data_IF_818307325134
#
_entry.id   IF_818307325134
#
_cell.length_a   1.000
_cell.length_b   1.000
_cell.length_c   1.000
_cell.angle_alpha   90.00
_cell.angle_beta   90.00
_cell.angle_gamma   90.00
#
_symmetry.space_group_name_H-M   'P 1'
#
loop_
_entity.id
_entity.type
_entity.pdbx_description
1 polymer ?
#
# COMPACT_ATOMS: atom_id res chain seq x y z
N UNK A 1 -13.96 -11.21 -1.94
CA UNK A 1 -12.32 -11.69 -1.30
C UNK A 1 -11.40 -10.52 -1.03
N UNK A 2 -10.95 -10.26 -0.13
CA UNK A 2 -9.84 -8.94 0.36
C UNK A 2 -8.84 -9.25 0.29
N UNK A 3 -7.57 -8.67 -0.78
CA UNK A 3 -6.31 -9.01 -0.16
C UNK A 3 -5.73 -7.57 0.23
N UNK A 4 -5.09 -7.77 1.31
CA UNK A 4 -4.79 -6.48 2.12
C UNK A 4 -3.38 -6.28 1.71
N UNK A 5 -2.74 -5.08 1.08
CA UNK A 5 -0.93 -4.84 1.03
C UNK A 5 -0.45 -3.82 1.46
N UNK A 6 0.89 -3.74 2.07
CA UNK A 6 1.54 -2.21 2.32
C UNK A 6 2.63 -2.75 1.12
N UNK A 7 2.31 -1.60 0.00
CA UNK A 7 3.39 -0.83 -0.89
C UNK A 7 4.42 -0.08 -0.25
N UNK A 8 5.64 -0.18 -0.37
CA UNK A 8 6.76 1.16 -0.58
C UNK A 8 7.74 0.75 -1.43
N UNK A 9 7.34 2.03 -2.39
CA UNK A 9 8.23 1.72 -3.76
C UNK A 9 8.90 3.11 -3.71
N UNK A 10 10.54 3.28 -4.41
CA UNK A 10 10.76 4.74 -4.87
C UNK A 10 12.29 4.25 -5.44
N UNK A 11 12.22 5.20 -6.12
CA UNK A 11 13.88 5.31 -6.65
C UNK A 11 14.83 5.36 -6.05
N UNK A 12 16.01 4.93 -6.07
CA UNK A 12 17.09 4.93 -5.00
C UNK A 12 18.34 6.36 -5.70
N UNK A 13 18.01 7.20 -4.87
CA UNK A 13 18.44 8.33 -5.72
C UNK A 13 18.63 9.52 -4.12
N UNK A 14 19.51 10.10 -4.41
CA UNK A 14 20.26 11.57 -3.56
C UNK A 14 19.07 12.32 -3.39
N UNK A 15 18.31 13.23 -3.92
CA UNK A 15 17.46 13.98 -4.10
C UNK A 15 16.37 13.33 -3.69
N UNK A 16 15.03 14.55 -3.52
CA UNK A 16 13.43 14.16 -3.14
C UNK A 16 13.10 13.04 -4.06
N UNK A 17 12.71 12.20 -3.10
CA UNK A 17 11.54 10.76 -4.23
C UNK A 17 10.27 11.17 -4.25
N UNK A 18 9.42 12.47 -3.69
CA UNK A 18 8.33 12.69 -3.31
C UNK A 18 7.31 12.54 -4.78
N UNK A 19 8.00 13.52 -6.24
CA UNK A 19 7.53 13.15 -7.25
C UNK A 19 7.25 11.55 -7.86
N UNK A 20 8.24 10.85 -8.05
CA UNK A 20 8.08 9.74 -8.58
C UNK A 20 7.13 8.72 -7.67
N UNK A 21 7.26 9.13 -6.30
CA UNK A 21 6.35 8.09 -5.53
C UNK A 21 4.80 8.51 -5.50
N UNK A 22 4.64 9.91 -6.22
CA UNK A 22 3.36 10.19 -6.52
C UNK A 22 2.80 9.59 -8.27
N UNK A 23 3.77 9.72 -8.59
CA UNK A 23 3.73 8.86 -10.18
C UNK A 23 3.47 7.57 -10.12
N UNK A 24 4.08 6.27 -8.82
CA UNK A 24 3.79 5.51 -8.21
C UNK A 24 2.09 5.32 -7.87
N UNK A 25 1.35 6.08 -6.86
CA UNK A 25 0.61 6.19 -6.37
C UNK A 25 -0.62 6.32 -7.90
N UNK A 26 -0.17 7.24 -8.34
CA UNK A 26 -1.41 7.72 -9.57
C UNK A 26 -1.42 6.61 -10.34
N UNK A 27 -0.60 5.63 -10.38
CA UNK A 27 -0.64 4.79 -11.56
C UNK A 27 -1.78 3.67 -10.92
N UNK A 28 -1.73 3.62 -9.50
CA UNK A 28 -2.99 2.58 -8.93
C UNK A 28 -4.35 2.91 -9.55
N UNK A 29 -4.53 4.50 -10.09
CA UNK A 29 -5.81 4.72 -10.36
C UNK A 29 -6.34 3.50 -12.12
N UNK A 30 -5.34 3.56 -12.36
CA UNK A 30 -5.65 2.40 -13.63
C UNK A 30 -6.40 1.04 -13.32
N UNK A 31 -6.52 0.52 -11.73
CA UNK A 31 -6.99 -0.42 -11.50
C UNK A 31 -7.90 -0.85 -10.54
N UNK A 32 -8.48 -1.71 -10.41
CA UNK A 32 -10.04 -1.81 -9.65
C UNK A 32 -9.11 -2.34 -8.12
N UNK A 33 -8.98 -1.08 -7.66
CA UNK A 33 -7.73 -1.06 -6.37
C UNK A 33 -8.55 0.41 -5.40
N UNK A 34 -8.51 -0.33 -3.92
CA UNK A 34 -8.57 0.75 -3.14
C UNK A 34 -7.28 1.39 -2.26
N UNK A 35 -7.13 2.58 -2.66
CA UNK A 35 -5.71 2.80 -1.37
C UNK A 35 -5.97 3.66 -0.62
N UNK A 36 -4.90 3.83 0.77
CA UNK A 36 -4.77 4.82 1.20
C UNK A 36 -2.88 4.84 1.82
N UNK A 37 -2.15 6.19 1.20
CA UNK A 37 -1.08 6.78 1.28
C UNK A 37 -0.52 7.42 2.81
N UNK A 38 0.08 6.38 3.64
CA UNK A 38 0.52 6.93 4.79
C UNK A 38 1.84 7.11 4.86
N UNK A 39 2.88 7.75 6.07
CA UNK A 39 3.86 8.27 5.87
C UNK A 39 4.89 6.87 5.96
N UNK A 40 4.74 6.03 6.09
CA UNK A 40 5.51 4.70 5.41
C UNK A 40 5.61 3.83 4.47
N UNK A 41 4.19 4.24 3.35
CA UNK A 41 4.22 3.81 2.25
C UNK A 41 2.67 3.54 2.15
N UNK A 42 1.77 2.74 1.02
CA UNK A 42 0.45 3.00 0.64
C UNK A 42 -0.23 1.67 1.02
N UNK A 43 -1.07 1.49 1.61
CA UNK A 43 -1.98 0.45 1.91
C UNK A 43 -2.80 0.57 0.39
N UNK A 44 -2.88 -1.33 -0.06
CA UNK A 44 -3.82 -1.38 -0.85
C UNK A 44 -4.81 -2.86 -0.93
N UNK A 45 -5.97 -2.43 -1.32
CA UNK A 45 -6.93 -2.91 -1.34
C UNK A 45 -7.37 -3.81 -2.57
N UNK A 46 -7.47 -5.17 -2.84
CA UNK A 46 -8.23 -5.76 -4.12
C UNK A 46 -8.89 -6.85 -3.94
N UNK A 47 -9.60 -7.41 -4.56
CA UNK A 47 -10.38 -8.61 -4.51
C UNK A 47 -9.57 -10.07 -4.94
N UNK A 48 -8.51 -9.74 -5.66
CA UNK A 48 -8.04 -10.96 -5.64
C UNK A 48 -6.29 -10.26 -5.78
N UNK A 49 -5.18 -11.19 -5.25
CA UNK A 49 -3.93 -11.61 -5.61
C UNK A 49 -3.16 -10.87 -7.32
N UNK A 50 -4.22 -11.25 -8.26
CA UNK A 50 -3.26 -10.79 -9.22
C UNK A 50 -3.97 -9.68 -10.02
N UNK A 51 -4.69 -9.18 -9.67
CA UNK A 51 -5.42 -7.63 -9.81
C UNK A 51 -4.27 -6.61 -8.75
N UNK A 52 -3.90 -7.14 -7.32
CA UNK A 52 -3.18 -6.32 -6.84
C UNK A 52 -1.59 -6.28 -7.43
N UNK A 53 -1.26 -7.33 -7.85
CA UNK A 53 0.39 -7.68 -8.61
C UNK A 53 0.43 -6.90 -9.84
N UNK A 54 -0.74 -6.57 -10.47
CA UNK A 54 -0.86 -6.20 -11.96
C UNK A 54 -0.44 -4.48 -11.36
N UNK A 55 -1.44 -3.63 -10.31
CA UNK A 55 -1.33 -2.64 -9.34
C UNK A 55 -0.04 -2.14 -9.48
N UNK A 56 0.97 -3.23 -8.87
CA UNK A 56 1.90 -2.92 -8.05
C UNK A 56 2.79 -2.81 -9.41
N UNK A 57 2.93 -3.86 -9.73
CA UNK A 57 4.01 -3.65 -11.59
C UNK A 57 3.81 -2.53 -11.82
N UNK A 58 2.37 -2.06 -12.26
CA UNK A 58 2.26 -0.56 -12.87
C UNK A 58 2.95 0.50 -11.88
N UNK A 59 2.67 0.02 -10.63
CA UNK A 59 3.00 1.12 -9.32
C UNK A 59 4.61 1.31 -9.82
N UNK A 60 5.35 0.14 -9.43
CA UNK A 60 7.04 0.43 -10.15
C UNK A 60 7.14 0.83 -11.29
N UNK A 61 6.41 0.05 -12.42
CA UNK A 61 7.21 0.98 -13.73
C UNK A 61 7.06 2.46 -13.87
N UNK A 62 6.24 3.16 -13.21
CA UNK A 62 5.86 4.69 -13.11
C UNK A 62 6.44 5.25 -12.62
N UNK A 63 8.01 4.84 -11.83
CA UNK A 63 8.74 5.32 -11.28
C UNK A 63 9.91 5.30 -11.97
N UNK A 64 10.22 6.21 -12.31
CA UNK A 64 11.64 6.96 -13.18
C UNK A 64 13.01 6.45 -12.36
N UNK A 65 13.92 5.63 -12.48
CA UNK A 65 15.09 5.92 -11.93
C UNK A 65 16.31 4.31 -12.57
N UNK A 66 17.32 4.58 -12.42
CA UNK A 66 18.38 3.75 -12.81
C UNK A 66 18.22 2.17 -12.19
N UNK A 67 17.40 2.27 -10.99
CA UNK A 67 17.50 1.74 -9.41
C UNK A 67 16.36 1.95 -9.21
N UNK A 68 14.88 1.36 -9.19
CA UNK A 68 13.87 0.87 -8.23
C UNK A 68 13.61 -0.36 -7.29
N UNK A 69 13.27 0.25 -5.95
CA UNK A 69 13.22 -0.56 -4.58
C UNK A 69 11.57 -0.80 -4.22
N UNK A 70 11.42 -1.80 -4.13
CA UNK A 70 9.83 -1.77 -4.16
C UNK A 70 9.55 -2.39 -2.69
N UNK A 71 8.95 -2.21 -1.61
CA UNK A 71 8.92 -3.37 -0.85
C UNK A 71 7.19 -3.62 -1.08
N UNK A 72 7.13 -5.30 -0.88
CA UNK A 72 5.44 -5.33 -0.80
C UNK A 72 5.30 -6.72 -0.12
N UNK A 73 4.28 -5.92 1.31
CA UNK A 73 3.91 -7.24 2.32
C UNK A 73 2.55 -7.74 1.58
N UNK A 74 2.63 -8.38 1.41
CA UNK A 74 0.80 -9.15 0.91
C UNK A 74 0.00 -9.75 2.37
N UNK A 75 -1.00 -9.77 3.01
CA UNK A 75 -2.04 -10.19 3.88
C UNK A 75 -3.07 -11.13 3.18
N UNK A 76 -3.33 -11.74 2.73
CA UNK A 76 -4.46 -12.77 1.92
C UNK A 76 -4.79 -13.94 2.67
N UNK A 77 -6.01 -13.68 3.83
CA UNK A 77 -6.31 -14.63 4.67
C UNK A 77 -7.75 -15.15 3.57
N UNK A 78 -7.54 -16.21 3.31
CA UNK A 78 -8.29 -17.06 1.94
C UNK A 78 -9.79 -17.62 2.46
N UNK A 79 -9.46 -17.12 4.21
CA UNK A 79 -10.70 -18.01 4.86
C UNK A 79 -11.97 -16.87 5.38
N UNK A 80 -11.56 -15.66 4.79
CA UNK A 80 -12.85 -14.69 5.57
C UNK A 80 -12.45 -13.66 4.68
N UNK A 81 -13.59 -12.62 4.28
CA UNK A 81 -13.28 -11.53 3.86
C UNK A 81 -12.94 -10.34 4.78
N UNK A 82 -12.23 -9.21 4.95
CA UNK A 82 -11.84 -8.02 5.77
C UNK A 82 -11.44 -7.15 5.05
N UNK A 83 -11.33 -6.15 5.39
CA UNK A 83 -10.87 -4.66 5.23
C UNK A 83 -9.64 -4.19 5.90
N UNK A 84 -8.80 -3.18 5.84
CA UNK A 84 -7.31 -2.92 6.47
C UNK A 84 -8.06 -1.55 7.91
N UNK A 85 -8.75 -1.45 7.75
CA UNK A 85 -9.41 -0.82 8.46
C UNK A 85 -10.08 -1.41 9.97
N UNK A 86 -10.71 -2.82 9.81
CA UNK A 86 -10.99 -3.76 11.02
C UNK A 86 -9.25 -3.83 11.65
N UNK A 87 -8.32 -4.22 10.48
CA UNK A 87 -7.10 -4.48 11.58
C UNK A 87 -7.05 -3.45 12.84
N UNK A 88 -7.00 -1.83 12.62
CA UNK A 88 -6.68 -1.09 13.00
C UNK A 88 -7.62 -0.77 14.28
N UNK A 89 -9.10 -1.17 13.55
CA UNK A 89 -10.08 -1.12 15.13
C UNK A 89 -10.23 -2.17 15.58
N UNK A 90 -9.25 -3.22 15.55
CA UNK A 90 -8.87 -4.40 16.68
C UNK A 90 -7.81 -4.26 17.65
N UNK A 91 -6.75 -3.29 17.21
CA UNK A 91 -5.81 -2.88 17.52
C UNK A 91 -6.62 -1.41 18.56
N UNK A 92 -7.27 -0.95 18.48
CA UNK A 92 -7.86 -0.35 18.77
C UNK A 92 -8.79 -1.10 20.38
N UNK A 93 -9.56 -2.00 19.99
CA UNK A 93 -9.97 -2.57 21.02
C UNK A 93 -9.15 -3.28 22.14
N UNK A 94 -8.06 -4.05 21.82
CA UNK A 94 -6.82 -4.57 22.46
C UNK A 94 -6.30 -3.18 23.20
N UNK A 95 -6.21 -1.99 22.77
CA UNK A 95 -5.76 -0.62 23.25
C UNK A 95 -6.45 0.02 24.01
N UNK A 96 -8.26 -0.17 23.99
CA UNK A 96 -8.86 0.66 24.80
C UNK A 96 -8.93 2.32 24.40
N UNK A 97 -8.13 2.47 23.31
CA UNK A 97 -8.04 3.62 22.81
C UNK A 97 -7.61 4.05 20.98
N UNK A 98 -7.45 5.02 20.41
CA UNK A 98 -6.82 5.18 19.24
C UNK A 98 -5.43 5.08 19.15
N UNK A 99 -5.01 4.60 18.57
CA UNK A 99 -3.26 4.32 18.54
C UNK A 99 -2.45 5.19 18.21
N UNK A 100 -3.21 6.55 18.83
CA UNK A 100 -2.63 8.12 18.02
C UNK A 100 -1.92 8.58 19.17
N UNK A 101 -0.90 9.47 19.01
CA UNK A 101 -0.79 10.22 20.08
C UNK A 101 -0.02 11.14 19.70
N UNK A 102 -0.34 12.70 19.86
CA UNK A 102 0.48 13.88 19.48
C UNK A 102 1.96 13.73 21.18
N UNK A 103 2.53 14.51 20.13
CA UNK A 103 4.22 14.77 21.05
C UNK A 103 4.30 16.01 21.34
#
# INVERSE_FOLDING_TARGET
>A
MTVVALLSVAPVVEDSMAGEVAEAVEALDGFDVGYETNPMGTVIEAEDVDTLLSAVGAAHKAVDGDRVSTFLKIDDKRTREFDAAEKVAAVERELGREPRRER
#
